data_IF_365120266717
#
_entry.id   IF_365120266717
#
_cell.length_a   1.000
_cell.length_b   1.000
_cell.length_c   1.000
_cell.angle_alpha   90.00
_cell.angle_beta   90.00
_cell.angle_gamma   90.00
#
_symmetry.space_group_name_H-M   'P 1'
#
loop_
_entity.id
_entity.type
_entity.pdbx_description
1 polymer ?
#
# COMPACT_ATOMS: atom_id res chain seq x y z
N UNK A 1 -15.32 -4.22 -9.99
CA UNK A 1 -16.20 -3.89 -11.27
C UNK A 1 -15.59 -4.71 -12.39
N UNK A 2 -14.71 -5.48 -12.10
CA UNK A 2 -14.15 -6.21 -13.69
C UNK A 2 -14.44 -7.65 -13.96
N UNK A 3 -15.58 -8.24 -12.67
CA UNK A 3 -15.76 -9.65 -12.46
C UNK A 3 -17.02 -9.38 -13.36
N UNK A 4 -18.36 -8.56 -13.09
CA UNK A 4 -19.38 -7.91 -13.76
C UNK A 4 -19.40 -8.16 -15.46
N UNK A 5 -18.64 -7.39 -16.05
CA UNK A 5 -18.19 -6.82 -17.09
C UNK A 5 -17.63 -8.32 -17.63
N UNK A 6 -16.72 -8.43 -17.32
CA UNK A 6 -15.99 -10.07 -18.42
C UNK A 6 -17.28 -11.08 -18.44
N UNK A 7 -17.98 -11.14 -16.83
CA UNK A 7 -19.32 -12.37 -16.98
C UNK A 7 -20.19 -11.97 -18.21
N UNK A 8 -20.90 -10.67 -18.49
CA UNK A 8 -21.85 -10.01 -19.35
C UNK A 8 -21.24 -9.96 -20.63
N UNK A 9 -20.03 -10.12 -21.01
CA UNK A 9 -19.76 -10.32 -22.29
C UNK A 9 -19.32 -11.48 -22.91
N UNK A 10 -20.01 -12.04 -23.41
CA UNK A 10 -19.71 -13.63 -24.28
C UNK A 10 -18.24 -13.71 -24.80
N UNK A 11 -17.47 -13.02 -25.40
CA UNK A 11 -16.32 -12.77 -26.22
C UNK A 11 -15.54 -12.74 -24.51
N UNK A 12 -15.59 -12.18 -23.64
CA UNK A 12 -14.35 -11.61 -22.44
C UNK A 12 -14.30 -13.68 -21.69
N UNK A 13 -15.84 -13.36 -21.11
CA UNK A 13 -16.15 -14.77 -20.77
C UNK A 13 -15.40 -15.71 -21.02
N UNK A 14 -15.54 -16.01 -22.62
CA UNK A 14 -14.90 -17.18 -23.46
C UNK A 14 -13.39 -17.18 -23.03
N UNK A 15 -12.52 -16.06 -23.17
CA UNK A 15 -11.07 -16.28 -22.37
C UNK A 15 -11.25 -16.46 -21.27
N UNK A 16 -11.90 -16.19 -20.25
CA UNK A 16 -11.73 -16.64 -18.97
C UNK A 16 -12.01 -17.71 -18.91
N UNK A 17 -13.21 -18.73 -19.23
CA UNK A 17 -13.58 -20.06 -19.12
C UNK A 17 -12.46 -21.03 -19.73
N UNK A 18 -11.82 -20.12 -21.17
CA UNK A 18 -10.78 -21.51 -21.58
C UNK A 18 -9.50 -21.38 -20.63
N UNK A 19 -9.16 -20.68 -19.45
CA UNK A 19 -8.36 -20.44 -18.59
C UNK A 19 -7.25 -19.58 -18.72
N UNK A 20 -7.51 -18.04 -19.90
CA UNK A 20 -6.59 -17.19 -19.78
C UNK A 20 -6.39 -16.34 -18.50
N UNK A 21 -5.38 -15.59 -18.26
CA UNK A 21 -5.77 -14.68 -17.53
C UNK A 21 -5.89 -13.22 -17.77
N UNK A 22 -7.63 -12.96 -18.01
CA UNK A 22 -7.83 -11.99 -18.47
C UNK A 22 -8.44 -10.85 -17.02
N UNK A 23 -7.50 -9.51 -17.42
CA UNK A 23 -8.43 -8.43 -16.54
C UNK A 23 -8.62 -7.41 -17.50
N UNK A 24 -9.24 -6.16 -16.76
CA UNK A 24 -9.80 -4.80 -17.62
C UNK A 24 -8.82 -3.95 -16.38
N UNK A 25 -8.58 -3.22 -17.38
CA UNK A 25 -7.58 -2.05 -16.53
C UNK A 25 -7.06 -0.88 -17.22
N UNK A 26 -7.54 0.40 -16.81
CA UNK A 26 -7.57 1.59 -17.39
C UNK A 26 -8.39 1.68 -19.18
N UNK A 27 -9.45 0.80 -18.94
CA UNK A 27 -10.10 0.59 -20.25
C UNK A 27 -9.77 -0.34 -21.34
N UNK A 28 -8.68 -1.01 -20.92
CA UNK A 28 -8.11 -1.90 -21.76
C UNK A 28 -8.11 -3.31 -21.46
N UNK A 29 -8.50 -4.17 -22.45
CA UNK A 29 -8.41 -5.76 -22.09
C UNK A 29 -6.95 -5.96 -22.14
N UNK A 30 -6.39 -6.51 -20.91
CA UNK A 30 -5.15 -7.11 -20.62
C UNK A 30 -4.70 -8.89 -20.78
N UNK A 31 -4.42 -9.57 -21.22
CA UNK A 31 -4.00 -10.90 -21.01
C UNK A 31 -2.78 -11.32 -20.55
N UNK A 32 -2.37 -11.61 -19.20
CA UNK A 32 -0.96 -11.94 -18.64
C UNK A 32 -0.77 -13.21 -19.16
N UNK A 33 0.63 -13.95 -18.80
CA UNK A 33 1.38 -15.31 -18.77
C UNK A 33 1.06 -15.24 -20.28
N UNK A 34 1.38 -14.71 -21.02
CA UNK A 34 1.69 -15.48 -22.91
C UNK A 34 3.15 -16.18 -23.12
N UNK A 35 3.33 -17.21 -23.63
CA UNK A 35 4.69 -17.59 -23.64
C UNK A 35 5.22 -17.16 -24.92
N UNK A 36 6.41 -16.75 -24.70
CA UNK A 36 7.13 -16.12 -26.06
C UNK A 36 8.85 -16.86 -25.70
N UNK A 37 9.80 -16.69 -26.90
CA UNK A 37 10.81 -16.47 -27.08
C UNK A 37 11.59 -15.68 -27.22
N UNK A 38 12.92 -15.68 -26.42
CA UNK A 38 13.74 -14.16 -26.61
C UNK A 38 14.41 -14.56 -27.56
N UNK A 39 15.86 -13.60 -27.52
CA UNK A 39 17.14 -13.51 -28.53
C UNK A 39 17.93 -14.63 -28.03
N UNK A 40 17.65 -15.13 -26.78
CA UNK A 40 18.89 -16.36 -26.05
C UNK A 40 18.31 -17.63 -26.25
N UNK A 41 16.89 -17.72 -26.82
CA UNK A 41 16.34 -19.07 -27.11
C UNK A 41 15.55 -19.44 -25.58
N UNK A 42 15.63 -18.89 -24.74
CA UNK A 42 14.36 -18.88 -23.35
C UNK A 42 13.49 -18.38 -23.47
N UNK A 43 12.67 -19.55 -23.44
CA UNK A 43 10.89 -19.01 -22.69
C UNK A 43 10.95 -18.12 -21.48
N UNK A 44 9.91 -17.42 -22.07
CA UNK A 44 9.37 -16.34 -20.96
C UNK A 44 7.93 -15.87 -21.38
N UNK A 45 7.39 -15.03 -20.41
CA UNK A 45 6.46 -15.20 -20.22
C UNK A 45 5.68 -13.83 -20.39
N UNK A 46 4.86 -12.76 -21.22
CA UNK A 46 4.70 -11.63 -21.59
C UNK A 46 3.20 -11.67 -20.85
N UNK A 47 2.82 -10.28 -21.43
CA UNK A 47 1.45 -9.43 -21.24
C UNK A 47 1.15 -8.87 -22.83
N UNK A 48 -0.08 -9.01 -23.07
CA UNK A 48 -0.39 -8.14 -23.93
C UNK A 48 -2.23 -7.53 -23.68
N UNK A 49 -1.76 -6.22 -24.23
CA UNK A 49 -3.27 -5.67 -24.43
C UNK A 49 -3.76 -4.67 -25.13
N UNK A 50 -5.14 -4.40 -24.77
CA UNK A 50 -5.33 -3.53 -26.00
C UNK A 50 -6.52 -2.64 -25.56
N UNK A 51 -6.95 -1.40 -25.50
CA UNK A 51 -8.23 -0.52 -25.55
C UNK A 51 -9.60 -1.64 -25.55
N UNK A 52 -10.14 -1.66 -24.32
CA UNK A 52 -11.30 -2.53 -24.83
C UNK A 52 -12.50 -1.22 -25.11
N UNK A 53 -13.33 -1.15 -26.50
CA UNK A 53 -14.76 -0.31 -26.71
C UNK A 53 -15.73 -1.10 -26.33
N UNK A 54 -16.23 -0.26 -25.97
CA UNK A 54 -18.06 -0.67 -25.20
C UNK A 54 -18.91 0.12 -26.14
N UNK A 55 -20.06 -0.08 -26.31
CA UNK A 55 -21.27 0.22 -25.80
C UNK A 55 -22.34 -0.46 -25.20
N UNK A 56 -22.48 1.19 -23.31
CA UNK A 56 -22.63 0.63 -22.63
C UNK A 56 -21.90 -0.23 -21.44
N UNK A 57 -22.15 -1.57 -21.19
CA UNK A 57 -21.54 -2.04 -20.56
C UNK A 57 -21.17 -3.76 -21.35
N UNK A 58 -21.86 -3.53 -22.99
CA UNK A 58 -21.41 -4.34 -24.32
C UNK A 58 -20.36 -4.72 -24.92
N UNK A 59 -19.57 -5.47 -25.32
CA UNK A 59 -18.40 -5.54 -26.15
C UNK A 59 -18.83 -4.61 -27.33
N UNK A 60 -18.31 -4.40 -28.43
CA UNK A 60 -18.17 -3.88 -29.81
C UNK A 60 -17.29 -4.24 -30.51
N UNK A 61 -17.30 -4.50 -31.42
CA UNK A 61 -16.10 -4.90 -32.51
C UNK A 61 -14.66 -4.19 -32.46
N UNK A 62 -13.44 -4.87 -31.93
CA UNK A 62 -12.72 -3.94 -31.61
C UNK A 62 -11.94 -3.26 -32.72
N UNK A 63 -12.04 -1.42 -32.39
CA UNK A 63 -11.65 -0.63 -33.64
C UNK A 63 -10.23 -0.92 -34.33
N UNK A 64 -9.17 -1.52 -33.81
CA UNK A 64 -8.28 -1.68 -34.62
C UNK A 64 -7.77 -3.01 -34.08
N UNK A 65 -6.56 -3.44 -35.13
CA UNK A 65 -6.33 -4.86 -35.37
C UNK A 65 -4.70 -4.87 -34.47
N UNK A 66 -4.15 -3.89 -33.62
CA UNK A 66 -2.75 -3.75 -32.93
C UNK A 66 -3.28 -4.26 -31.47
N UNK A 67 -1.88 -4.69 -30.61
CA UNK A 67 -2.06 -4.41 -29.59
C UNK A 67 -0.45 -4.23 -28.58
N UNK A 68 -0.44 -3.64 -27.89
CA UNK A 68 0.36 -3.48 -26.98
C UNK A 68 1.57 -4.50 -26.19
N UNK A 69 2.42 -4.61 -26.26
CA UNK A 69 3.37 -5.78 -25.49
C UNK A 69 4.22 -5.45 -24.49
N UNK A 70 3.87 -6.21 -23.65
CA UNK A 70 4.92 -5.98 -22.43
C UNK A 70 6.25 -7.53 -22.15
N UNK A 71 7.05 -7.19 -22.20
CA UNK A 71 8.23 -7.64 -22.02
C UNK A 71 9.74 -7.65 -22.93
N UNK A 72 10.16 -8.38 -23.64
CA UNK A 72 11.21 -8.79 -24.47
C UNK A 72 10.83 -8.64 -25.76
N UNK A 73 12.09 -8.38 -26.80
CA UNK A 73 11.40 -8.63 -28.03
C UNK A 73 11.55 -10.15 -28.66
N UNK A 74 10.29 -10.56 -29.17
CA UNK A 74 9.79 -11.73 -29.26
C UNK A 74 10.75 -12.28 -30.72
N UNK A 75 11.14 -13.45 -30.79
CA UNK A 75 11.89 -14.32 -31.44
C UNK A 75 10.92 -15.35 -31.99
N UNK A 76 11.73 -15.77 -33.06
CA UNK A 76 11.21 -17.43 -33.33
C UNK A 76 11.95 -18.49 -32.75
N UNK A 77 12.04 -19.52 -33.01
CA UNK A 77 12.61 -21.06 -32.36
C UNK A 77 14.27 -21.04 -32.17
N UNK A 78 14.95 -20.34 -33.36
CA UNK A 78 16.19 -19.87 -33.53
C UNK A 78 16.96 -18.53 -32.85
N UNK A 79 15.71 -17.91 -32.14
CA UNK A 79 15.82 -16.67 -31.69
C UNK A 79 16.51 -15.49 -32.54
N UNK A 80 16.15 -15.49 -33.81
CA UNK A 80 15.40 -14.49 -34.64
C UNK A 80 14.88 -13.74 -34.25
N UNK A 81 14.71 -12.39 -34.40
CA UNK A 81 13.91 -11.67 -33.85
C UNK A 81 12.44 -11.63 -34.87
N UNK A 82 11.41 -11.46 -33.89
CA UNK A 82 10.15 -11.48 -34.93
C UNK A 82 9.57 -10.31 -35.83
N UNK A 83 9.70 -10.50 -36.78
CA UNK A 83 9.00 -9.21 -37.64
C UNK A 83 8.28 -9.08 -38.01
N UNK A 84 7.18 -10.24 -38.27
CA UNK A 84 5.82 -10.58 -39.06
C UNK A 84 4.25 -9.51 -38.86
N UNK A 85 4.89 -9.66 -37.31
CA UNK A 85 3.58 -9.27 -36.15
C UNK A 85 4.62 -7.74 -35.44
N UNK A 86 6.08 -7.81 -35.22
CA UNK A 86 5.90 -6.52 -34.15
C UNK A 86 6.57 -5.71 -35.37
N UNK A 87 5.51 -4.64 -34.92
CA UNK A 87 5.19 -3.56 -35.87
C UNK A 87 6.51 -2.30 -35.60
N UNK A 88 7.10 -1.61 -34.07
CA UNK A 88 7.64 -1.22 -33.55
C UNK A 88 7.74 -1.04 -32.08
N UNK A 89 8.87 -0.66 -31.52
CA UNK A 89 9.74 -0.41 -30.13
C UNK A 89 8.83 0.67 -30.12
N UNK A 90 8.03 0.84 -29.22
CA UNK A 90 7.27 2.47 -28.44
C UNK A 90 7.11 1.81 -27.11
N UNK A 91 7.10 2.82 -26.27
CA UNK A 91 7.42 2.47 -24.82
C UNK A 91 5.56 2.77 -24.63
N UNK A 92 5.10 2.57 -23.51
CA UNK A 92 3.47 3.20 -23.62
C UNK A 92 3.42 2.33 -21.97
N UNK A 93 3.22 3.47 -21.03
CA UNK A 93 2.73 2.83 -19.83
C UNK A 93 1.12 2.63 -19.46
N UNK A 94 0.82 1.48 -19.22
CA UNK A 94 -0.75 1.14 -18.76
C UNK A 94 -0.87 1.13 -17.11
N UNK A 95 -0.13 0.69 -16.64
CA UNK A 95 0.14 1.03 -15.34
C UNK A 95 1.55 0.99 -14.83
N UNK A 96 1.95 1.24 -13.34
CA UNK A 96 3.23 1.20 -13.03
C UNK A 96 3.62 0.37 -13.40
N UNK A 97 3.51 -1.05 -13.10
CA UNK A 97 3.82 -2.40 -13.35
C UNK A 97 3.56 -3.07 -14.72
N UNK A 98 3.04 -2.34 -15.93
CA UNK A 98 2.60 -2.35 -17.13
C UNK A 98 2.99 -1.55 -17.98
N UNK A 99 4.39 -1.95 -18.44
CA UNK A 99 5.47 -1.16 -19.71
C UNK A 99 5.30 -1.43 -20.74
N UNK A 100 4.08 -1.17 -21.55
CA UNK A 100 4.96 -1.73 -23.09
C UNK A 100 5.93 -1.39 -23.61
N UNK A 101 6.45 -1.98 -24.58
CA UNK A 101 8.06 -2.29 -24.62
C UNK A 101 7.77 -2.34 -26.01
N UNK A 102 6.69 -2.74 -26.94
CA UNK A 102 6.61 -2.91 -28.62
C UNK A 102 5.03 -3.27 -28.16
N UNK A 103 4.73 -2.43 -29.73
CA UNK A 103 3.65 -2.63 -30.62
C UNK A 103 3.22 -3.10 -31.08
N UNK A 104 2.72 -4.33 -31.75
CA UNK A 104 2.47 -5.44 -32.60
C UNK A 104 1.11 -4.96 -33.66
N UNK A 105 1.45 -5.17 -34.40
CA UNK A 105 0.12 -5.44 -35.96
C UNK A 105 0.28 -6.67 -36.23
N UNK A 106 -1.10 -6.88 -36.40
CA UNK A 106 -1.60 -8.35 -37.55
C UNK A 106 -2.90 -8.47 -37.93
N UNK A 107 -3.41 -7.76 -39.19
CA UNK A 107 -4.64 -7.30 -39.72
C UNK A 107 -5.00 -9.14 -39.97
N UNK A 108 -5.99 -9.24 -39.95
CA UNK A 108 -6.63 -10.53 -40.54
C UNK A 108 -7.09 -10.22 -42.04
N UNK A 109 -7.90 -11.20 -42.58
CA UNK A 109 -7.83 -11.15 -44.23
C UNK A 109 -8.75 -10.43 -43.99
N UNK A 110 -10.17 -10.38 -43.09
CA UNK A 110 -11.00 -9.25 -43.58
C UNK A 110 -10.92 -8.09 -43.10
N UNK A 111 -9.73 -7.87 -42.62
CA UNK A 111 -9.72 -6.61 -41.94
C UNK A 111 -9.55 -5.96 -41.19
N UNK A 112 -10.75 -6.40 -40.02
CA UNK A 112 -10.88 -6.46 -38.66
C UNK A 112 -11.54 -7.44 -38.15
N UNK A 113 -11.41 -7.34 -36.71
CA UNK A 113 -11.50 -9.04 -35.77
C UNK A 113 -12.92 -9.12 -35.42
N UNK A 114 -13.88 -9.80 -35.31
CA UNK A 114 -15.16 -9.57 -35.16
C UNK A 114 -15.61 -9.49 -33.50
N UNK A 115 -14.67 -9.68 -33.07
CA UNK A 115 -14.52 -9.38 -31.35
C UNK A 115 -13.29 -9.48 -30.42
N UNK A 116 -13.16 -9.02 -29.52
CA UNK A 116 -12.26 -9.41 -28.47
C UNK A 116 -11.42 -10.74 -28.41
N UNK A 117 -12.22 -11.45 -28.34
CA UNK A 117 -11.93 -12.84 -28.35
C UNK A 117 -11.01 -13.15 -29.39
N UNK A 118 -11.31 -13.60 -30.43
CA UNK A 118 -10.36 -13.16 -31.78
C UNK A 118 -9.46 -12.50 -31.83
N UNK A 119 -9.29 -11.84 -31.57
CA UNK A 119 -8.04 -10.75 -31.54
C UNK A 119 -7.19 -11.35 -30.63
N UNK A 120 -7.24 -11.05 -29.42
CA UNK A 120 -6.70 -11.69 -28.10
C UNK A 120 -5.83 -13.14 -28.76
N UNK A 121 -6.64 -14.22 -29.09
CA UNK A 121 -6.79 -15.46 -28.86
C UNK A 121 -5.39 -15.27 -30.50
N UNK A 122 -5.71 -14.71 -31.55
CA UNK A 122 -4.45 -14.74 -32.45
C UNK A 122 -3.20 -14.49 -31.88
N UNK A 123 -3.40 -13.33 -31.10
CA UNK A 123 -1.80 -12.68 -30.75
C UNK A 123 -0.76 -13.73 -29.87
N UNK A 124 -1.97 -14.39 -29.06
CA UNK A 124 -1.95 -15.79 -28.26
C UNK A 124 -0.71 -16.89 -28.44
N UNK A 125 -1.79 -17.15 -29.86
CA UNK A 125 -0.99 -18.54 -30.57
C UNK A 125 -0.10 -17.88 -31.75
N UNK A 126 0.26 -16.82 -32.07
CA UNK A 126 1.48 -15.85 -32.48
C UNK A 126 2.36 -15.96 -31.45
N UNK A 127 2.44 -15.78 -30.72
CA UNK A 127 3.42 -15.13 -29.67
C UNK A 127 4.22 -17.13 -28.14
N UNK A 128 2.94 -17.37 -28.51
CA UNK A 128 3.02 -19.01 -28.26
C UNK A 128 3.70 -20.17 -29.09
N UNK A 129 3.47 -20.08 -30.55
CA UNK A 129 4.15 -20.72 -31.75
C UNK A 129 5.44 -21.51 -31.62
N UNK A 130 6.60 -20.06 -31.14
CA UNK A 130 7.60 -20.80 -31.13
C UNK A 130 8.23 -21.40 -29.89
N UNK A 131 7.59 -20.52 -28.18
CA UNK A 131 7.54 -21.59 -27.10
C UNK A 131 7.30 -22.87 -26.98
N UNK A 132 5.94 -22.75 -27.91
CA UNK A 132 5.24 -24.57 -27.88
C UNK A 132 6.29 -25.51 -29.04
N UNK A 133 6.66 -24.98 -29.92
CA UNK A 133 7.74 -25.56 -30.79
C UNK A 133 9.01 -26.18 -30.14
N UNK A 134 9.62 -25.35 -28.97
CA UNK A 134 11.10 -25.54 -27.87
C UNK A 134 10.23 -26.83 -26.76
N UNK A 135 9.38 -26.42 -26.43
CA UNK A 135 8.56 -27.08 -25.33
C UNK A 135 6.74 -26.89 -25.39
N UNK A 136 6.44 -28.19 -25.44
CA UNK A 136 5.19 -28.50 -26.13
C UNK A 136 4.23 -28.34 -24.36
N UNK A 137 4.83 -28.40 -23.25
CA UNK A 137 4.19 -28.42 -22.10
C UNK A 137 3.71 -27.14 -21.78
N UNK A 138 4.02 -26.14 -22.16
CA UNK A 138 3.78 -24.46 -21.91
C UNK A 138 2.82 -24.40 -22.93
N UNK A 139 1.84 -23.07 -22.09
CA UNK A 139 0.38 -22.83 -21.75
C UNK A 139 0.29 -21.61 -21.56
N UNK A 140 -0.58 -20.66 -22.30
CA UNK A 140 -1.33 -19.02 -21.97
C UNK A 140 -2.54 -19.74 -21.31
N UNK A 141 -2.80 -21.13 -21.52
CA UNK A 141 -4.12 -21.13 -19.90
C UNK A 141 -3.60 -21.92 -18.83
N UNK A 142 -4.53 -21.51 -18.22
CA UNK A 142 -3.99 -22.23 -16.78
C UNK A 142 -3.14 -21.75 -16.06
N UNK A 143 -2.25 -20.99 -16.84
CA UNK A 143 -1.25 -20.09 -16.48
C UNK A 143 -1.05 -20.12 -14.58
N UNK A 144 -0.34 -20.77 -14.30
CA UNK A 144 -0.64 -21.22 -12.48
C UNK A 144 -0.03 -20.02 -12.17
N UNK A 145 -1.12 -19.42 -11.81
CA UNK A 145 -1.34 -18.31 -10.66
C UNK A 145 -0.57 -18.54 -9.25
N UNK A 146 -0.15 -19.58 -8.91
CA UNK A 146 0.72 -19.58 -7.69
C UNK A 146 2.20 -18.95 -7.89
N UNK A 147 2.09 -17.73 -9.26
CA UNK A 147 3.82 -17.11 -8.44
C UNK A 147 2.92 -15.85 -9.39
N UNK A 148 1.78 -15.32 -9.21
CA UNK A 148 1.72 -13.71 -9.53
C UNK A 148 -0.22 -13.65 -9.19
N UNK A 149 -0.23 -14.03 -7.73
CA UNK A 149 -1.41 -13.99 -6.72
C UNK A 149 -0.22 -14.00 -6.16
N UNK A 150 -0.03 -12.65 -5.01
CA UNK A 150 -0.53 -11.83 -4.45
C UNK A 150 0.19 -11.10 -3.57
N UNK A 151 1.35 -10.64 -3.76
CA UNK A 151 1.94 -9.60 -2.96
C UNK A 151 1.17 -8.14 -2.24
N UNK A 152 -0.03 -8.31 -2.81
CA UNK A 152 -0.79 -7.09 -2.42
C UNK A 152 -1.41 -7.54 -1.27
N UNK A 153 -0.80 -6.59 -0.31
CA UNK A 153 -1.13 -6.60 1.15
C UNK A 153 -2.88 -6.43 1.51
N UNK A 154 -3.30 -5.31 0.27
CA UNK A 154 -4.65 -4.75 0.45
C UNK A 154 -5.98 -6.21 0.18
N UNK A 155 -6.84 -6.55 -0.03
CA UNK A 155 -8.33 -7.31 -0.18
C UNK A 155 -8.90 -6.23 -1.24
N UNK A 156 -8.37 -5.18 -1.70
CA UNK A 156 -9.27 -5.01 -2.61
C UNK A 156 -8.30 -3.82 -3.55
N UNK A 157 -7.97 -3.67 -5.04
CA UNK A 157 -7.37 -3.02 -5.66
C UNK A 157 -7.22 -1.39 -4.72
N UNK A 158 -6.09 -0.27 -4.93
CA UNK A 158 -5.79 0.61 -4.65
C UNK A 158 -5.86 1.27 -5.83
N UNK A 159 -7.25 1.40 -6.30
CA UNK A 159 -7.51 2.71 -7.44
C UNK A 159 -7.46 3.73 -6.98
N UNK A 160 -7.13 4.50 -6.06
CA UNK A 160 -6.95 5.91 -5.81
C UNK A 160 -5.20 6.41 -5.99
N UNK A 161 -4.12 5.32 -5.88
CA UNK A 161 -2.95 5.86 -6.39
C UNK A 161 -3.03 5.33 -8.08
N UNK A 162 -3.78 4.20 -8.34
CA UNK A 162 -3.77 4.09 -9.92
C UNK A 162 -4.73 5.42 -10.63
N UNK A 163 -5.68 5.88 -10.51
CA UNK A 163 -6.19 6.99 -11.13
C UNK A 163 -5.55 8.09 -10.86
N UNK A 164 -4.83 8.32 -10.01
CA UNK A 164 -3.70 9.48 -9.73
C UNK A 164 -2.61 9.26 -10.75
N UNK A 165 -1.93 8.53 -11.26
CA UNK A 165 -1.04 7.51 -11.65
C UNK A 165 0.33 7.49 -10.69
N UNK A 166 0.04 7.55 -9.72
CA UNK A 166 1.27 7.36 -8.28
C UNK A 166 1.72 6.38 -7.93
N UNK A 167 1.24 5.04 -8.05
CA UNK A 167 1.21 3.44 -7.22
C UNK A 167 2.51 3.28 -7.30
N UNK A 168 3.65 3.77 -8.14
CA UNK A 168 4.52 3.55 -7.93
C UNK A 168 5.62 4.12 -6.95
N UNK A 169 5.27 5.38 -6.16
CA UNK A 169 5.20 5.95 -5.07
C UNK A 169 5.32 5.32 -3.78
N UNK A 170 3.80 4.73 -3.90
CA UNK A 170 3.51 3.51 -2.61
C UNK A 170 4.49 2.81 -2.81
N UNK A 171 4.75 2.20 -3.67
CA UNK A 171 5.64 0.75 -3.88
C UNK A 171 6.87 1.00 -2.64
N UNK A 172 7.30 2.33 -2.57
CA UNK A 172 8.45 2.28 -1.81
C UNK A 172 8.28 2.28 -0.43
N UNK A 173 7.17 1.77 0.14
CA UNK A 173 6.64 1.58 1.55
C UNK A 173 6.32 0.08 1.50
N UNK A 174 6.72 -0.54 0.24
CA UNK A 174 6.02 -2.01 0.35
C UNK A 174 7.47 -3.06 1.16
N UNK A 175 7.30 -3.95 1.82
CA UNK A 175 8.33 -4.76 2.07
C UNK A 175 8.07 -4.51 3.63
N UNK A 176 8.15 -3.18 4.33
CA UNK A 176 8.35 -2.57 5.69
C UNK A 176 7.50 -3.62 6.28
N UNK A 177 8.45 -3.14 8.05
CA UNK A 177 7.07 -3.94 8.74
C UNK A 177 7.28 -2.56 9.94
N UNK A 178 6.42 -2.50 10.08
CA UNK A 178 6.18 -1.19 10.80
C UNK A 178 4.99 -1.01 12.25
N UNK A 179 5.86 -0.92 13.78
CA UNK A 179 5.16 -0.97 14.87
C UNK A 179 4.28 0.33 15.38
N UNK A 180 3.27 0.28 15.55
CA UNK A 180 2.22 1.00 16.16
C UNK A 180 2.10 0.95 17.95
N UNK A 181 2.95 1.49 18.34
CA UNK A 181 2.99 1.83 20.10
C UNK A 181 1.71 2.66 20.64
N UNK A 182 1.09 2.03 21.56
CA UNK A 182 -0.11 2.50 22.50
C UNK A 182 -1.35 3.24 20.69
N UNK A 183 -2.62 2.81 20.68
CA UNK A 183 -3.66 2.90 19.97
C UNK A 183 -4.72 3.74 20.52
N UNK A 184 -4.55 4.55 21.71
CA UNK A 184 -5.80 5.45 21.91
C UNK A 184 -6.13 6.40 21.15
N UNK A 185 -6.07 8.00 20.93
CA UNK A 185 -6.01 8.96 20.38
C UNK A 185 -5.47 8.53 18.87
N UNK A 186 -3.77 9.38 19.05
CA UNK A 186 -3.08 9.39 17.84
C UNK A 186 -2.75 8.34 17.23
N UNK A 187 -2.24 7.13 18.28
CA UNK A 187 -1.81 5.78 17.44
C UNK A 187 -2.53 5.10 16.56
N UNK A 188 -4.32 5.32 16.54
CA UNK A 188 -5.47 5.09 16.14
C UNK A 188 -5.70 5.66 14.65
N UNK A 189 -5.19 6.67 14.68
CA UNK A 189 -5.26 7.75 13.06
C UNK A 189 -4.26 7.16 13.12
N UNK A 190 -3.08 7.11 13.01
CA UNK A 190 -1.39 6.48 12.59
C UNK A 190 -2.24 4.94 11.61
N UNK A 191 -2.66 4.06 12.68
CA UNK A 191 -2.84 3.09 12.16
C UNK A 191 -3.87 3.34 11.04
N UNK A 192 -5.35 4.08 11.29
CA UNK A 192 -5.59 4.22 10.22
C UNK A 192 -5.16 5.18 8.45
N UNK A 193 -4.21 5.90 8.45
CA UNK A 193 -3.38 6.14 7.50
C UNK A 193 -2.44 4.98 7.32
N UNK A 194 -1.44 4.52 7.98
CA UNK A 194 -1.09 3.28 7.78
C UNK A 194 -1.59 2.33 6.73
N UNK A 195 -2.80 2.03 7.10
CA UNK A 195 -3.30 0.55 7.14
C UNK A 195 -3.64 0.99 5.46
N UNK A 196 -3.69 2.02 5.09
CA UNK A 196 -4.03 2.19 3.41
C UNK A 196 -2.47 1.98 2.71
N UNK A 197 -1.51 1.62 3.13
CA UNK A 197 0.04 1.45 2.74
C UNK A 197 0.48 0.01 2.10
N UNK A 198 1.26 -0.09 1.40
CA UNK A 198 1.33 -1.37 0.96
C UNK A 198 2.73 -1.82 1.82
N UNK A 199 2.73 -1.60 2.85
CA UNK A 199 3.99 -2.41 4.33
C UNK A 199 3.39 -3.74 4.15
N UNK A 200 4.60 -4.26 4.27
CA UNK A 200 4.50 -5.91 4.38
C UNK A 200 3.36 -6.62 5.84
N UNK A 201 4.16 -5.86 7.13
CA UNK A 201 3.56 -6.12 8.13
C UNK A 201 3.17 -4.71 9.16
N UNK A 202 2.09 -4.49 9.76
CA UNK A 202 1.62 -3.69 10.83
C UNK A 202 1.47 -4.53 12.18
N UNK A 203 2.55 -4.25 12.91
CA UNK A 203 2.17 -4.59 14.43
C UNK A 203 1.48 -3.57 15.52
N UNK A 204 0.78 -3.92 16.05
CA UNK A 204 -0.18 -2.83 17.07
C UNK A 204 0.08 -3.44 18.21
N UNK A 205 0.24 -2.48 19.22
CA UNK A 205 0.75 -2.82 20.72
C UNK A 205 -0.29 -1.25 21.39
N UNK A 206 -1.11 -2.31 22.31
CA UNK A 206 -1.53 -1.61 23.16
C UNK A 206 -2.58 -2.85 24.71
N UNK A 207 -2.56 -2.34 25.63
CA UNK A 207 -2.93 -3.09 26.84
C UNK A 207 -4.23 -2.49 27.24
N UNK A 208 -5.21 -1.31 27.04
CA UNK A 208 -6.34 -1.04 27.45
C UNK A 208 -7.72 -1.33 26.58
N UNK A 209 -9.03 -1.93 26.82
CA UNK A 209 -10.12 -1.79 26.81
C UNK A 209 -10.23 -0.64 26.06
N UNK A 210 -11.70 -0.52 25.22
CA UNK A 210 -12.51 0.34 24.74
C UNK A 210 -13.27 0.64 25.87
N UNK A 211 -13.87 1.87 25.94
CA UNK A 211 -14.47 2.79 26.41
C UNK A 211 -15.44 4.07 25.78
N UNK A 212 -16.40 4.67 26.33
CA UNK A 212 -17.04 5.85 25.44
C UNK A 212 -16.16 6.81 25.44
N UNK A 213 -15.17 7.24 26.39
CA UNK A 213 -14.64 8.31 25.90
C UNK A 213 -13.46 8.24 24.62
N UNK A 214 -13.16 6.55 24.45
CA UNK A 214 -12.04 6.16 23.31
C UNK A 214 -13.06 6.25 22.28
N UNK A 215 -14.32 6.28 21.63
CA UNK A 215 -14.92 6.60 20.50
C UNK A 215 -15.14 7.94 20.04
N UNK A 216 -14.60 8.53 21.19
CA UNK A 216 -15.21 10.41 20.39
C UNK A 216 -13.59 10.68 20.09
N UNK A 217 -13.21 10.05 20.17
CA UNK A 217 -10.76 10.57 19.95
C UNK A 217 -10.27 9.18 19.03
N UNK A 218 -10.74 8.37 18.43
CA UNK A 218 -10.40 7.30 17.42
C UNK A 218 -11.06 7.76 16.06
N UNK A 219 -10.42 7.20 14.89
CA UNK A 219 -11.44 6.67 13.63
C UNK A 219 -12.76 5.93 13.80
N UNK A 220 -13.86 6.17 12.79
CA UNK A 220 -14.69 5.61 12.83
C UNK A 220 -15.83 5.72 14.10
N UNK A 221 -16.97 4.67 14.15
CA UNK A 221 -18.08 4.52 15.19
C UNK A 221 -17.92 3.26 15.69
N UNK A 222 -18.25 3.26 16.85
CA UNK A 222 -18.83 1.73 17.25
C UNK A 222 -20.24 1.93 17.62
N UNK A 223 -20.82 0.54 17.79
CA UNK A 223 -22.16 -0.11 18.11
C UNK A 223 -22.11 0.25 19.60
N UNK A 224 -23.19 0.55 20.09
CA UNK A 224 -23.16 0.32 21.90
C UNK A 224 -23.31 -0.96 22.51
N UNK A 225 -23.87 -1.83 21.76
CA UNK A 225 -23.67 -3.46 21.89
C UNK A 225 -22.05 -3.72 21.85
N UNK A 226 -21.61 -3.20 20.83
CA UNK A 226 -19.80 -3.56 20.99
C UNK A 226 -19.26 -2.72 22.12
N UNK A 227 -20.09 -1.72 22.27
CA UNK A 227 -19.04 -0.85 23.60
C UNK A 227 -19.23 -1.62 24.99
N UNK A 228 -20.20 -2.22 24.69
CA UNK A 228 -20.73 -2.73 26.32
C UNK A 228 -19.90 -3.72 26.51
N UNK A 229 -19.49 -5.16 25.12
CA UNK A 229 -18.33 -5.87 25.27
C UNK A 229 -17.19 -5.68 26.10
N UNK A 230 -16.97 -4.21 26.22
CA UNK A 230 -15.42 -3.55 26.75
C UNK A 230 -14.43 -4.10 25.74
N UNK A 231 -14.06 -4.60 24.61
CA UNK A 231 -13.23 -5.09 23.45
C UNK A 231 -11.83 -4.30 23.96
N UNK A 232 -10.74 -5.21 23.93
CA UNK A 232 -9.50 -4.98 24.04
C UNK A 232 -9.40 -3.88 22.72
N UNK A 233 -8.36 -2.50 22.56
CA UNK A 233 -8.28 -1.46 21.54
C UNK A 233 -7.74 -2.17 20.25
N UNK A 234 -6.67 -3.23 21.00
CA UNK A 234 -5.77 -3.65 19.31
C UNK A 234 -6.90 -4.89 19.28
N UNK A 235 -7.49 -5.69 19.66
CA UNK A 235 -8.78 -6.37 19.11
C UNK A 235 -9.36 -6.41 18.29
N UNK A 236 -10.17 -4.78 19.02
CA UNK A 236 -11.20 -3.80 17.77
C UNK A 236 -11.03 -3.73 17.08
N UNK A 237 -10.00 -2.57 17.01
CA UNK A 237 -9.03 -1.75 15.76
C UNK A 237 -8.86 -3.36 14.42
N UNK A 238 -7.91 -4.14 14.84
CA UNK A 238 -7.52 -5.25 14.09
C UNK A 238 -8.46 -5.87 13.08
N UNK A 239 -9.76 -6.21 14.06
CA UNK A 239 -11.02 -6.53 13.51
C UNK A 239 -11.49 -6.11 12.68
N UNK A 240 -11.71 -4.34 12.88
CA UNK A 240 -11.91 -3.33 12.08
C UNK A 240 -11.23 -3.45 10.67
N UNK A 241 -9.69 -2.85 10.27
CA UNK A 241 -9.00 -3.18 9.49
C UNK A 241 -8.51 -4.35 8.98
N UNK A 242 -8.57 -5.72 9.61
CA UNK A 242 -8.22 -6.82 8.81
C UNK A 242 -9.19 -6.99 7.43
N UNK A 243 -10.38 -6.09 7.19
CA UNK A 243 -11.62 -6.01 6.06
C UNK A 243 -10.72 -5.16 5.26
N UNK A 244 -9.48 -4.60 5.10
CA UNK A 244 -8.69 -3.91 4.17
C UNK A 244 -7.48 -4.50 3.85
N UNK A 245 -7.14 -5.33 4.66
CA UNK A 245 -5.59 -6.03 4.22
C UNK A 245 -5.29 -6.92 4.73
N UNK A 246 -4.70 -7.59 4.55
CA UNK A 246 -3.39 -8.84 5.55
C UNK A 246 -2.37 -8.14 6.40
N UNK A 247 -1.77 -9.05 7.31
CA UNK A 247 -0.59 -8.54 7.80
C UNK A 247 -0.93 -8.06 9.17
N UNK A 248 -1.76 -7.65 9.83
CA UNK A 248 -1.74 -7.02 10.89
C UNK A 248 -1.51 -7.74 12.17
N UNK A 249 -0.60 -7.45 13.27
CA UNK A 249 -0.08 -8.09 14.12
C UNK A 249 -0.40 -7.84 15.10
N UNK A 250 -1.54 -8.26 16.15
CA UNK A 250 -2.18 -7.91 17.19
C UNK A 250 -1.32 -8.73 18.41
N UNK A 251 -1.42 -7.41 19.42
CA UNK A 251 -0.36 -7.39 20.86
C UNK A 251 -1.06 -6.91 21.89
N UNK A 252 -1.92 -7.06 22.69
CA UNK A 252 -2.57 -6.80 23.29
C UNK A 252 -1.96 -6.84 24.87
N UNK A 253 -0.95 -5.98 25.14
CA UNK A 253 -0.01 -5.70 25.97
C UNK A 253 0.28 -4.05 25.86
N UNK A 254 1.22 -3.72 27.34
CA UNK A 254 1.66 -2.62 27.44
C UNK A 254 3.73 -3.13 27.01
N UNK A 255 4.42 -2.26 26.24
CA UNK A 255 5.06 -2.51 26.29
C UNK A 255 6.39 -2.03 27.49
N UNK A 256 7.26 -2.88 28.03
CA UNK A 256 7.77 -2.65 28.99
C UNK A 256 9.44 -3.53 28.64
N UNK A 257 9.83 -3.37 30.06
CA UNK A 257 11.38 -4.45 29.86
C UNK A 257 11.59 -5.24 29.29
N UNK A 258 10.61 -6.29 29.70
CA UNK A 258 10.32 -7.99 29.73
C UNK A 258 9.85 -8.28 28.86
N UNK A 259 9.42 -7.54 27.39
CA UNK A 259 8.59 -7.46 25.96
C UNK A 259 8.94 -6.79 25.11
N UNK A 260 9.55 -5.76 25.28
CA UNK A 260 10.60 -4.21 24.44
C UNK A 260 10.82 -5.28 22.42
N UNK A 261 11.56 -6.83 23.30
CA UNK A 261 11.95 -7.22 22.46
C UNK A 261 10.67 -7.58 20.99
N UNK A 262 9.67 -7.46 21.21
CA UNK A 262 9.11 -7.57 20.72
C UNK A 262 8.83 -6.98 19.28
N UNK A 263 9.68 -5.86 19.56
CA UNK A 263 9.93 -4.83 18.54
C UNK A 263 11.10 -5.29 17.51
N UNK A 264 11.75 -6.35 18.04
CA UNK A 264 12.74 -6.74 17.08
C UNK A 264 12.27 -6.96 15.36
N UNK A 265 13.10 -6.83 14.45
CA UNK A 265 12.95 -6.77 13.32
C UNK A 265 11.84 -5.50 12.81
N UNK A 266 11.41 -5.16 13.20
CA UNK A 266 10.66 -3.84 12.41
C UNK A 266 11.50 -2.58 11.87
N UNK A 267 11.15 -2.01 10.64
CA UNK A 267 11.45 -0.98 9.98
C UNK A 267 11.29 0.34 10.19
N UNK A 268 10.85 0.71 11.06
CA UNK A 268 10.26 2.24 11.91
C UNK A 268 9.10 1.43 12.86
N UNK A 269 9.23 2.39 13.87
CA UNK A 269 7.84 2.37 14.99
C UNK A 269 7.45 3.69 15.31
N UNK A 270 6.14 3.99 14.94
CA UNK A 270 5.58 5.42 15.57
C UNK A 270 4.77 4.80 17.31
N UNK A 271 5.91 5.77 18.06
CA UNK A 271 5.51 5.56 19.52
C UNK A 271 4.19 7.18 19.44
N UNK A 272 3.02 6.27 20.11
CA UNK A 272 2.15 7.23 20.63
C UNK A 272 1.54 7.19 22.25
N UNK A 273 2.36 6.76 22.88
CA UNK A 273 2.24 6.67 24.18
C UNK A 273 2.31 7.93 25.21
N UNK A 274 1.45 8.17 25.46
CA UNK A 274 0.51 9.37 26.46
C UNK A 274 1.53 9.02 28.04
N UNK A 275 2.11 7.78 29.09
CA UNK A 275 2.69 8.06 29.98
C UNK A 275 4.58 7.84 29.50
N UNK A 276 5.39 9.56 30.23
CA UNK A 276 6.19 9.62 29.61
C UNK A 276 7.01 8.28 30.80
N UNK A 277 6.76 7.45 31.59
CA UNK A 277 7.76 6.35 32.02
C UNK A 277 7.71 5.02 31.60
N UNK A 278 6.79 5.02 30.58
CA UNK A 278 6.74 4.24 29.84
C UNK A 278 7.74 3.83 28.39
N UNK A 279 7.73 5.12 27.90
CA UNK A 279 8.52 5.81 27.19
C UNK A 279 10.15 5.25 27.14
N UNK A 280 10.29 4.85 28.30
CA UNK A 280 12.39 4.49 28.48
C UNK A 280 12.71 3.52 27.88
N UNK A 281 12.38 2.48 28.40
CA UNK A 281 12.06 1.15 27.76
C UNK A 281 12.33 0.68 26.54
N UNK A 282 11.32 1.74 26.12
CA UNK A 282 10.68 1.43 24.43
C UNK A 282 12.19 2.07 23.59
N UNK A 283 11.94 3.14 23.51
CA UNK A 283 13.20 4.27 23.15
C UNK A 283 14.49 3.45 23.33
N UNK A 284 15.07 3.17 24.59
CA UNK A 284 16.62 2.40 24.60
C UNK A 284 16.70 1.57 23.87
N UNK A 285 15.67 0.61 23.84
CA UNK A 285 15.21 -0.58 22.80
C UNK A 285 15.86 -0.37 21.36
N UNK A 286 15.11 0.88 21.17
CA UNK A 286 15.28 1.21 19.32
C UNK A 286 16.51 1.51 19.35
N UNK A 287 17.04 2.38 19.99
CA UNK A 287 17.86 3.15 19.81
C UNK A 287 19.31 2.12 20.25
N UNK A 288 19.08 1.25 20.89
CA UNK A 288 20.13 -0.27 20.66
C UNK A 288 20.28 -0.95 19.45
N UNK A 289 18.84 -1.57 19.33
CA UNK A 289 18.32 -1.75 17.65
C UNK A 289 18.72 -1.30 16.42
N UNK A 290 18.84 0.35 16.60
CA UNK A 290 19.09 1.17 15.22
C UNK A 290 18.00 0.94 14.30
N UNK A 291 16.19 0.95 15.27
CA UNK A 291 15.50 0.90 14.68
C UNK A 291 14.97 2.54 14.56
N UNK A 292 14.47 2.69 13.79
CA UNK A 292 13.77 4.16 13.78
C UNK A 292 12.46 4.76 14.00
N UNK A 293 12.94 5.62 14.51
CA UNK A 293 11.25 5.91 15.06
C UNK A 293 11.05 7.27 15.27
N UNK A 294 9.38 7.48 15.40
CA UNK A 294 8.62 8.76 15.36
C UNK A 294 8.09 8.94 17.09
N UNK A 295 8.41 9.33 17.76
CA UNK A 295 7.73 10.24 18.97
C UNK A 295 6.59 11.14 19.10
N UNK A 296 5.37 10.78 18.90
CA UNK A 296 4.03 11.72 18.51
C UNK A 296 3.66 12.08 19.93
N UNK A 297 3.78 13.55 20.63
CA UNK A 297 3.16 13.77 22.16
C UNK A 297 2.05 15.31 21.98
N UNK A 298 1.00 15.30 22.95
CA UNK A 298 0.41 16.61 22.53
C UNK A 298 0.55 16.91 24.04
N UNK A 299 0.49 18.46 24.51
CA UNK A 299 0.30 18.77 25.83
C UNK A 299 -1.02 19.47 26.02
N UNK A 300 -2.12 19.29 25.93
CA UNK A 300 -3.68 20.31 26.31
C UNK A 300 -3.85 20.47 27.33
N UNK A 301 -4.17 21.75 27.97
CA UNK A 301 -4.27 22.18 29.05
C UNK A 301 -6.15 23.59 29.01
N UNK A 302 -6.69 23.39 29.64
CA UNK A 302 -7.77 24.43 30.03
C UNK A 302 -7.37 25.74 30.89
N UNK A 303 -7.63 26.50 29.75
CA UNK A 303 -6.84 28.05 30.24
C UNK A 303 -8.27 28.94 30.39
N UNK A 304 -8.72 29.01 31.25
CA UNK A 304 -10.07 29.99 31.67
C UNK A 304 -10.95 28.93 30.88
N UNK A 305 -11.96 29.05 29.70
CA UNK A 305 -12.76 28.53 29.09
C UNK A 305 -12.49 28.25 27.35
N UNK A 306 -11.15 27.80 27.61
CA UNK A 306 -10.43 27.67 25.98
C UNK A 306 -9.63 26.93 26.29
N UNK A 307 -9.24 25.99 25.29
CA UNK A 307 -8.26 24.92 25.52
C UNK A 307 -6.78 25.89 24.63
N UNK A 308 -5.46 25.69 24.95
CA UNK A 308 -4.23 26.06 24.68
C UNK A 308 -3.35 24.73 24.48
N UNK A 309 -2.67 24.62 23.62
CA UNK A 309 -1.84 23.73 24.14
C UNK A 309 -0.89 23.08 22.80
N UNK A 310 0.02 22.42 22.63
CA UNK A 310 1.66 21.72 21.75
C UNK A 310 0.99 20.49 21.19
N UNK A 311 1.16 20.15 20.21
CA UNK A 311 1.24 19.05 19.61
C UNK A 311 2.93 18.65 19.12
N UNK A 312 3.74 17.54 19.21
CA UNK A 312 4.79 17.98 19.21
C UNK A 312 5.00 16.29 18.25
N UNK A 313 5.89 16.19 17.21
CA UNK A 313 6.59 15.23 16.93
C UNK A 313 8.01 15.21 16.97
N UNK A 314 8.45 13.85 17.27
CA UNK A 314 10.12 14.21 17.25
C UNK A 314 10.55 12.94 16.33
N UNK A 315 11.19 12.78 15.56
CA UNK A 315 11.82 11.90 14.25
C UNK A 315 12.96 11.56 14.81
N UNK A 316 13.62 10.46 14.97
CA UNK A 316 14.73 9.58 15.89
C UNK A 316 15.28 8.62 15.28
N UNK A 317 16.40 8.89 14.41
CA UNK A 317 17.07 7.83 13.19
C UNK A 317 18.65 7.40 14.08
N UNK A 318 19.15 6.60 13.72
CA UNK A 318 20.62 6.68 14.13
C UNK A 318 21.65 7.38 14.44
N UNK A 319 21.52 8.52 13.33
CA UNK A 319 21.84 9.33 13.07
C UNK A 319 21.85 10.64 13.63
N UNK A 320 20.67 11.10 14.52
CA UNK A 320 20.20 12.11 14.53
C UNK A 320 20.06 12.53 16.60
N UNK A 321 20.33 10.85 17.10
CA UNK A 321 20.22 11.13 18.52
C UNK A 321 20.10 12.32 20.00
N UNK A 322 21.14 13.41 19.55
CA UNK A 322 20.78 14.17 19.87
C UNK A 322 19.23 15.02 20.35
N UNK A 323 18.41 14.64 19.23
CA UNK A 323 16.71 15.15 19.61
C UNK A 323 16.04 13.70 20.19
N UNK A 324 16.67 12.86 21.02
CA UNK A 324 15.90 12.21 22.13
C UNK A 324 15.58 13.55 23.39
N UNK A 325 16.41 14.46 23.34
CA UNK A 325 16.32 15.59 24.68
C UNK A 325 14.99 15.98 24.49
N UNK A 326 14.13 16.52 23.08
CA UNK A 326 13.00 16.58 23.13
C UNK A 326 11.51 16.06 23.09
N UNK A 327 11.99 14.38 23.63
CA UNK A 327 10.72 13.81 24.15
C UNK A 327 10.81 13.21 25.36
N UNK A 328 9.92 13.71 25.82
CA UNK A 328 9.75 13.78 27.33
C UNK A 328 9.76 11.83 28.22
N UNK A 329 10.76 11.73 28.59
CA UNK A 329 11.04 10.36 29.16
C UNK A 329 11.16 9.98 30.68
N UNK A 330 10.79 10.97 31.08
CA UNK A 330 10.56 10.65 32.87
C UNK A 330 9.24 11.72 33.56
N UNK A 331 9.21 11.48 34.70
CA UNK A 331 8.26 12.23 36.05
C UNK A 331 8.77 13.56 36.15
N UNK A 332 7.96 14.69 35.29
CA UNK A 332 8.41 15.95 35.87
C UNK A 332 8.44 16.25 37.21
N UNK A 333 9.05 16.68 37.93
CA UNK A 333 9.38 17.11 39.32
C UNK A 333 8.09 17.63 39.98
N UNK A 334 7.71 18.48 39.12
CA UNK A 334 6.00 18.98 39.38
C UNK A 334 5.13 18.19 38.42
N UNK A 335 5.05 16.55 38.73
CA UNK A 335 3.83 15.72 38.06
C UNK A 335 2.35 16.39 38.39
N UNK A 336 1.98 17.94 37.72
CA UNK A 336 0.69 17.99 38.41
C UNK A 336 -0.22 17.11 38.94
N UNK A 337 -0.50 16.51 39.69
CA UNK A 337 -1.48 15.35 39.37
C UNK A 337 -3.47 16.19 39.15
N UNK A 338 -3.12 17.05 38.66
CA UNK A 338 -4.06 18.08 37.87
C UNK A 338 -4.21 18.45 36.48
N UNK A 339 -2.81 17.39 35.73
CA UNK A 339 -2.59 17.33 34.44
C UNK A 339 -3.48 16.72 33.99
N UNK A 340 -4.64 17.58 33.03
CA UNK A 340 -5.62 16.35 31.95
C UNK A 340 -5.06 15.87 31.00
N UNK A 341 -4.82 14.67 30.93
CA UNK A 341 -4.97 14.29 29.58
C UNK A 341 -6.22 14.57 28.70
N UNK A 342 -6.27 15.91 28.25
CA UNK A 342 -7.03 15.98 27.25
C UNK A 342 -6.68 15.48 26.19
N UNK A 343 -7.75 14.39 25.24
CA UNK A 343 -7.55 14.16 24.08
C UNK A 343 -8.71 14.60 23.07
N UNK A 344 -8.20 15.33 21.90
CA UNK A 344 -9.07 15.71 21.01
C UNK A 344 -8.81 15.07 19.59
N UNK A 345 -9.94 14.34 18.71
CA UNK A 345 -10.19 13.88 17.65
C UNK A 345 -9.01 14.35 16.63
N UNK A 346 -9.52 15.70 16.54
CA UNK A 346 -8.72 16.80 15.02
C UNK A 346 -7.37 16.82 15.34
N UNK A 347 -6.80 16.99 16.67
CA UNK A 347 -5.20 17.04 16.86
C UNK A 347 -4.49 15.67 17.39
N UNK A 348 -5.36 14.26 17.72
CA UNK A 348 -4.82 13.58 17.72
C UNK A 348 -4.72 13.11 16.04
N UNK A 349 -5.62 13.42 14.91
CA UNK A 349 -5.30 13.08 13.33
C UNK A 349 -4.02 13.93 13.16
N UNK A 350 -3.91 15.46 13.61
CA UNK A 350 -2.91 16.25 13.12
C UNK A 350 -1.65 15.82 13.62
N UNK A 351 -1.80 15.10 14.67
CA UNK A 351 -0.12 14.75 15.43
C UNK A 351 -0.01 13.17 14.79
N UNK A 352 -0.72 12.67 14.83
CA UNK A 352 -0.60 10.94 13.47
C UNK A 352 0.08 11.62 11.97
N UNK A 353 -0.85 12.69 11.85
CA UNK A 353 -0.55 13.65 10.06
C UNK A 353 1.19 13.77 10.34
N UNK A 354 1.28 14.47 11.12
CA UNK A 354 2.77 14.58 11.35
C UNK A 354 3.52 13.66 11.52
N UNK A 355 3.37 12.96 12.16
CA UNK A 355 4.51 11.70 12.22
C UNK A 355 4.26 10.74 10.85
N UNK A 356 3.38 10.47 10.29
CA UNK A 356 2.89 9.64 8.73
C UNK A 356 4.23 10.72 7.89
N UNK A 357 3.73 11.94 7.49
CA UNK A 357 4.25 12.74 6.74
C UNK A 357 6.06 12.22 6.93
N UNK A 358 6.42 12.66 8.36
CA UNK A 358 7.86 12.46 8.50
C UNK A 358 8.28 11.03 8.34
N UNK A 359 7.71 9.87 8.54
CA UNK A 359 7.71 8.66 7.84
C UNK A 359 7.58 8.19 6.50
N UNK A 360 7.04 9.20 5.85
CA UNK A 360 6.93 8.94 4.04
C UNK A 360 7.48 10.16 3.87
N UNK A 361 8.03 10.97 4.44
CA UNK A 361 9.16 12.03 3.67
C UNK A 361 10.78 10.72 3.53
N UNK A 362 10.87 10.36 4.86
CA UNK A 362 12.19 9.43 4.56
C UNK A 362 12.25 8.48 3.82
N UNK A 363 11.40 7.63 3.20
CA UNK A 363 10.59 6.61 2.28
C UNK A 363 10.48 7.56 0.30
N UNK A 364 11.26 9.09 0.83
CA UNK A 364 11.04 9.38 -0.53
C UNK A 364 9.67 10.06 -1.28
N UNK A 365 8.53 9.45 -0.67
CA UNK A 365 7.40 9.97 -0.80
C UNK A 365 7.14 10.87 -1.39
N UNK A 366 7.18 12.14 -0.23
CA UNK A 366 7.09 13.66 -0.54
C UNK A 366 8.63 13.52 -0.59
N UNK A 367 8.47 15.09 -1.61
CA UNK A 367 10.00 15.93 -1.68
C UNK A 367 10.21 16.57 -0.69
N UNK A 368 11.58 16.19 -0.39
CA UNK A 368 11.80 17.17 0.68
C UNK A 368 13.10 17.52 1.04
N UNK A 369 13.92 18.50 1.10
CA UNK A 369 14.82 18.87 1.20
C UNK A 369 15.87 19.12 1.98
N UNK A 370 15.38 19.08 3.40
CA UNK A 370 15.30 19.28 4.81
C UNK A 370 14.67 18.59 5.62
N UNK A 371 15.25 17.07 6.69
CA UNK A 371 14.67 16.47 7.24
C UNK A 371 14.05 16.78 8.48
N UNK A 372 12.90 17.92 8.57
CA UNK A 372 12.95 18.46 10.26
C UNK A 372 12.29 16.93 11.16
N UNK A 373 13.35 16.84 12.00
CA UNK A 373 13.58 15.82 13.27
C UNK A 373 12.67 16.50 14.50
N UNK A 374 12.25 17.71 14.70
CA UNK A 374 11.47 17.99 15.65
C UNK A 374 10.66 19.20 14.97
N UNK A 375 9.29 19.02 15.03
CA UNK A 375 7.87 19.68 14.89
C UNK A 375 6.88 19.99 16.16
N UNK A 376 7.01 21.40 16.04
CA UNK A 376 5.52 21.62 16.80
C UNK A 376 4.47 22.27 16.74
N UNK A 377 3.33 21.89 16.84
CA UNK A 377 2.04 22.97 16.39
C UNK A 377 1.30 23.57 17.67
N UNK A 378 1.60 24.73 17.84
CA UNK A 378 0.87 25.70 18.93
C UNK A 378 -0.92 25.96 18.14
N UNK A 379 -1.26 25.18 19.17
CA UNK A 379 -2.83 25.38 19.10
C UNK A 379 -3.20 26.85 19.22
N UNK A 380 -2.81 27.56 20.17
CA UNK A 380 -3.87 29.01 19.89
C UNK A 380 -2.62 30.28 19.15
N UNK A 381 -2.04 29.47 18.54
CA UNK A 381 -0.81 30.45 17.65
C UNK A 381 -1.52 29.80 15.89
N UNK A 382 -1.78 28.73 16.31
CA UNK A 382 -1.75 28.44 14.42
C UNK A 382 -0.84 27.87 13.93
N UNK A 383 0.54 27.95 14.68
CA UNK A 383 2.41 27.89 14.11
C UNK A 383 2.64 26.56 14.20
N UNK A 384 3.02 26.23 12.76
CA UNK A 384 4.12 25.23 12.73
C UNK A 384 5.65 25.54 12.81
N UNK A 385 6.12 25.27 14.25
CA UNK A 385 7.92 25.14 14.05
C UNK A 385 8.44 23.85 13.95
N UNK A 386 9.32 24.34 13.03
CA UNK A 386 10.53 23.11 12.74
C UNK A 386 12.11 23.37 13.41
N UNK A 387 12.70 22.06 12.87
CA UNK A 387 14.04 21.51 13.86
C UNK A 387 14.79 20.85 12.60
N UNK A 388 15.59 21.06 12.41
CA UNK A 388 16.15 20.31 10.86
C UNK A 388 17.45 19.33 11.23
#
# INVERSE_FOLDING_TARGET
>A
MSIPLIDHNTDLKKLKVEGYNVLIINSNLVIKGVPYVNKEKKILFGTIYCPLTLSGDMTVPPQDHTVRFVGEHPCDQFGNEEKSYVHSHQSNTLTGDIIGSYYFSSKPQNGSYSDFYTKMKKYIDLLSAPAKSIDSSVSAQNFAYENYNNDSVFKYPDTNSARAGVAHLSERLGGQKIAIVGLGGTGSFVLDFVIKTPVAQISIFDGDEMYNHNSFRIPGAMDLEELKLRPSKVSYLKRMYDKFRNGITAHEVFLDDSNVNLLYGHDFVFLAVDQATAKQPIIDYLIASGIPFVDLGMGISLVQDSLRGVIRKTLVTPDNKSYLNKIAIGQAADEDIYATNIQIAELNALNAVMGVIAWKKMNGIYLSEDAFMHSTFILDEEEINNEA
#
